data_IF_937357149517
#
_entry.id   IF_937357149517
#
_cell.length_a   1.000
_cell.length_b   1.000
_cell.length_c   1.000
_cell.angle_alpha   90.00
_cell.angle_beta   90.00
_cell.angle_gamma   90.00
#
_symmetry.space_group_name_H-M   'P 1'
#
loop_
_entity.id
_entity.type
_entity.pdbx_description
1 polymer ?
#
# COMPACT_ATOMS: atom_id res chain seq x y z
N UNK A 1 21.46 16.66 -10.64
CA UNK A 1 20.05 15.63 -10.55
C UNK A 1 20.67 14.73 -9.88
N UNK A 2 19.92 14.26 -9.09
CA UNK A 2 20.18 13.44 -7.76
C UNK A 2 20.22 12.11 -8.26
N UNK A 3 19.74 11.93 -9.29
CA UNK A 3 19.47 10.05 -9.88
C UNK A 3 18.11 9.19 -9.95
N UNK A 4 18.33 8.14 -9.87
CA UNK A 4 16.82 7.34 -9.57
C UNK A 4 17.03 6.58 -8.12
N UNK A 5 15.95 6.15 -7.44
CA UNK A 5 15.52 5.31 -6.84
C UNK A 5 16.53 3.60 -6.82
N UNK A 6 17.67 3.12 -6.32
CA UNK A 6 18.38 1.90 -6.70
C UNK A 6 17.54 1.02 -6.57
N UNK A 7 16.31 1.03 -5.81
CA UNK A 7 15.21 -0.22 -6.32
C UNK A 7 14.28 0.59 -7.14
N UNK A 8 13.81 -0.36 -8.34
CA UNK A 8 12.27 -0.29 -8.88
C UNK A 8 11.53 -0.50 -7.90
N UNK A 9 10.14 0.67 -8.35
CA UNK A 9 9.21 1.09 -7.51
C UNK A 9 8.32 1.12 -8.65
N UNK A 10 7.45 -0.18 -8.99
CA UNK A 10 6.47 -0.14 -10.03
C UNK A 10 5.18 0.59 -9.45
N UNK A 11 4.24 0.96 -9.97
CA UNK A 11 3.29 1.48 -9.48
C UNK A 11 1.71 1.02 -10.04
N UNK A 12 0.94 0.18 -9.94
CA UNK A 12 0.03 -0.65 -10.24
C UNK A 12 -1.33 -0.36 -9.90
N UNK A 13 -2.35 -0.65 -11.25
CA UNK A 13 -3.37 -0.43 -11.20
C UNK A 13 -4.13 -1.63 -10.42
N UNK A 14 -5.26 -1.41 -9.27
CA UNK A 14 -6.40 -2.36 -9.07
C UNK A 14 -7.43 -1.96 -8.60
N UNK A 15 -8.58 -2.02 -8.77
CA UNK A 15 -10.06 -1.88 -8.09
C UNK A 15 -9.96 -2.01 -6.43
N UNK A 16 -10.72 -1.03 -6.19
CA UNK A 16 -10.77 -0.38 -4.53
C UNK A 16 -11.19 -1.94 -3.79
N UNK A 17 -12.31 -2.54 -4.38
CA UNK A 17 -12.73 -3.79 -3.62
C UNK A 17 -11.47 -4.70 -3.60
N UNK A 18 -10.30 -4.59 -4.40
CA UNK A 18 -9.38 -5.54 -4.06
C UNK A 18 -7.98 -5.55 -3.50
N UNK A 19 -8.45 -3.97 -2.91
CA UNK A 19 -6.84 -3.84 -1.86
C UNK A 19 -7.08 -4.18 -0.78
N UNK A 20 -8.64 -4.48 -0.21
CA UNK A 20 -8.36 -5.42 0.92
C UNK A 20 -7.98 -6.77 0.94
N UNK A 21 -8.27 -7.30 -0.38
CA UNK A 21 -7.38 -8.70 -0.34
C UNK A 21 -6.40 -8.92 -0.54
N UNK A 22 -5.89 -8.05 -1.66
CA UNK A 22 -4.34 -7.31 -1.93
C UNK A 22 -3.26 -7.73 -0.47
N UNK A 23 -3.68 -6.42 0.70
CA UNK A 23 -3.26 -6.11 2.11
C UNK A 23 -3.18 -7.70 2.93
N UNK A 24 -4.52 -8.39 2.70
CA UNK A 24 -4.62 -9.44 3.79
C UNK A 24 -3.68 -10.50 3.74
N UNK A 25 -3.31 -10.71 1.83
CA UNK A 25 -2.28 -11.50 1.69
C UNK A 25 -1.20 -11.25 1.76
N UNK A 26 -1.14 -9.75 1.49
CA UNK A 26 0.63 -9.17 1.97
C UNK A 26 1.29 -9.08 3.46
N UNK A 27 0.35 -9.09 4.02
CA UNK A 27 0.41 -8.94 5.90
C UNK A 27 0.52 -10.54 6.15
N UNK A 28 -0.20 -11.04 5.54
CA UNK A 28 0.37 -12.84 5.74
C UNK A 28 1.29 -13.16 5.31
N UNK A 29 2.25 -12.82 3.94
CA UNK A 29 2.99 -13.56 3.72
C UNK A 29 4.58 -12.90 4.28
N UNK A 30 5.21 -13.70 4.89
CA UNK A 30 6.79 -14.29 5.55
C UNK A 30 7.28 -12.97 4.91
N UNK A 31 8.64 -11.89 5.81
CA UNK A 31 9.18 -10.96 4.75
C UNK A 31 8.86 -10.11 3.79
N UNK A 32 7.66 -10.16 3.89
CA UNK A 32 6.40 -9.01 3.78
C UNK A 32 6.06 -7.58 4.34
N UNK A 33 6.94 -6.48 3.94
CA UNK A 33 6.26 -5.22 4.72
C UNK A 33 5.17 -4.63 3.64
N UNK A 34 4.02 -4.05 4.30
CA UNK A 34 2.93 -3.43 4.27
C UNK A 34 2.75 -2.38 4.53
N UNK A 35 3.04 -1.09 3.71
CA UNK A 35 2.64 0.11 4.14
C UNK A 35 1.23 1.10 3.75
N UNK A 36 -0.05 0.76 4.54
CA UNK A 36 -0.94 1.16 4.11
C UNK A 36 -1.10 2.72 3.94
N UNK A 37 -1.98 3.43 2.61
CA UNK A 37 -2.18 4.71 2.02
C UNK A 37 -3.81 4.60 2.58
N UNK A 38 -4.66 4.98 3.19
CA UNK A 38 -5.66 5.13 3.72
C UNK A 38 -5.80 6.50 2.78
N UNK A 39 -6.99 6.63 2.97
CA UNK A 39 -8.23 8.30 2.47
C UNK A 39 -7.57 9.34 3.09
N UNK A 40 -7.45 9.34 4.22
CA UNK A 40 -6.79 10.15 5.63
C UNK A 40 -5.17 10.78 4.79
N UNK A 41 -4.78 9.87 4.20
CA UNK A 41 -3.69 10.69 3.80
C UNK A 41 -3.53 11.81 2.83
N UNK A 42 -4.58 11.63 1.71
CA UNK A 42 -5.29 12.64 1.03
C UNK A 42 -5.83 13.81 1.87
N UNK A 43 -6.61 13.72 2.74
CA UNK A 43 -7.20 14.71 3.28
C UNK A 43 -6.49 15.36 4.13
N UNK A 44 -5.39 15.43 4.83
CA UNK A 44 -4.75 15.42 6.07
C UNK A 44 -3.47 16.37 5.55
N UNK A 45 -2.70 17.53 5.88
CA UNK A 45 -1.89 18.10 5.50
C UNK A 45 -0.72 18.03 6.86
N UNK A 46 -0.95 17.57 7.73
CA UNK A 46 -0.41 18.04 9.07
C UNK A 46 0.13 16.82 9.40
N UNK A 47 1.26 16.03 9.37
CA UNK A 47 1.94 14.67 9.31
C UNK A 47 0.90 14.06 10.90
N UNK A 48 1.31 14.95 12.13
CA UNK A 48 0.87 14.42 13.22
C UNK A 48 -0.91 14.08 13.22
N UNK A 49 -1.58 15.20 12.85
CA UNK A 49 -3.10 14.74 12.82
C UNK A 49 -3.68 13.77 11.34
N UNK A 50 -2.77 13.74 10.66
CA UNK A 50 -2.63 12.14 9.97
C UNK A 50 -2.38 11.12 10.83
N UNK A 51 -1.46 10.99 11.60
CA UNK A 51 -1.61 9.54 12.51
C UNK A 51 -2.23 9.68 13.58
N UNK A 52 -2.82 10.88 14.01
CA UNK A 52 -3.78 10.74 15.24
C UNK A 52 -5.06 10.59 14.82
N UNK A 53 -5.40 10.57 13.51
CA UNK A 53 -6.57 10.15 12.71
C UNK A 53 -6.41 8.88 12.41
N UNK A 54 -5.76 8.06 11.86
CA UNK A 54 -5.34 6.65 11.55
C UNK A 54 -4.88 5.68 13.17
N UNK A 55 -4.40 6.57 14.12
CA UNK A 55 -4.38 5.99 15.14
C UNK A 55 -5.75 5.67 15.81
N UNK A 56 -6.53 6.51 15.60
CA UNK A 56 -8.03 6.42 16.32
C UNK A 56 -9.23 5.70 15.70
N UNK A 57 -8.76 4.96 14.21
CA UNK A 57 -9.70 4.18 13.28
C UNK A 57 -9.08 2.91 13.54
N UNK A 58 -10.22 2.55 14.11
CA UNK A 58 -9.90 0.76 13.15
C UNK A 58 -9.77 0.61 11.98
N UNK A 59 -8.92 -0.74 12.05
CA UNK A 59 -8.50 -0.91 10.80
C UNK A 59 -9.32 -1.69 9.68
N UNK A 60 -10.71 -1.92 10.01
CA UNK A 60 -11.36 -2.31 8.97
C UNK A 60 -12.60 -0.79 8.73
N UNK A 61 -12.30 -0.04 9.72
CA UNK A 61 -12.60 0.91 9.02
C UNK A 61 -11.96 1.85 8.13
N UNK A 62 -10.66 1.69 8.10
CA UNK A 62 -9.92 2.71 7.12
C UNK A 62 -10.10 2.48 5.91
N UNK A 63 -10.73 3.06 5.23
CA UNK A 63 -10.75 3.16 3.72
C UNK A 63 -9.03 3.52 2.73
N UNK A 64 -8.93 2.38 2.35
CA UNK A 64 -7.72 2.18 1.68
C UNK A 64 -7.64 2.63 0.14
N UNK A 65 -6.99 3.48 0.16
CA UNK A 65 -6.69 4.22 -1.58
C UNK A 65 -5.56 3.50 -1.96
N UNK A 66 -4.32 2.91 -1.25
CA UNK A 66 -3.44 2.36 -1.97
C UNK A 66 -2.85 1.14 -0.55
N UNK A 67 -2.31 0.35 -1.51
CA UNK A 67 -1.40 -0.22 -0.36
C UNK A 67 0.26 0.16 -1.03
N UNK A 68 1.14 0.13 -0.50
CA UNK A 68 2.44 -0.19 -0.84
C UNK A 68 3.27 -1.65 -0.09
N UNK A 69 3.97 -2.36 -1.05
CA UNK A 69 4.31 -3.75 -0.55
C UNK A 69 5.93 -3.62 -1.02
N UNK A 70 6.45 -4.27 0.13
CA UNK A 70 7.97 -4.81 -0.39
C UNK A 70 8.48 -5.83 0.16
N UNK A 71 9.29 -6.54 -0.51
CA UNK A 71 9.66 -7.79 -0.27
C UNK A 71 10.23 -8.56 -1.21
N UNK A 72 10.84 -9.97 -0.70
CA UNK A 72 10.72 -11.12 -2.30
C UNK A 72 10.24 -10.87 -3.32
N UNK A 73 10.32 -11.34 -4.21
CA UNK A 73 9.78 -10.73 -5.88
C UNK A 73 9.22 -11.82 -5.97
N UNK A 74 9.40 -12.91 -5.62
CA UNK A 74 8.57 -14.25 -5.98
C UNK A 74 6.68 -14.13 -5.19
N UNK A 75 7.46 -13.46 -4.00
CA UNK A 75 5.92 -13.09 -2.85
C UNK A 75 5.30 -12.14 -3.28
N UNK A 76 5.53 -11.07 -3.84
CA UNK A 76 5.14 -9.67 -4.39
C UNK A 76 4.51 -10.35 -5.66
N UNK A 77 5.42 -10.95 -6.20
CA UNK A 77 4.76 -10.92 -7.54
C UNK A 77 3.42 -12.21 -7.95
N UNK A 78 3.14 -13.00 -6.76
CA UNK A 78 2.41 -13.94 -6.63
C UNK A 78 1.13 -13.16 -5.57
N UNK A 79 0.95 -11.94 -4.26
CA UNK A 79 0.52 -11.15 -4.08
C UNK A 79 0.12 -9.81 -5.10
N UNK A 80 0.30 -9.36 -6.15
CA UNK A 80 0.18 -8.28 -7.39
C UNK A 80 -0.79 -9.43 -8.52
N UNK A 81 -0.05 -10.50 -8.56
CA UNK A 81 -0.73 -11.36 -10.09
C UNK A 81 -0.37 -10.40 -11.33
N UNK A 82 -1.29 -10.70 -11.75
CA UNK A 82 -1.40 -9.50 -12.88
C UNK A 82 -1.96 -8.22 -13.31
N UNK A 83 -1.85 -7.48 -12.15
CA UNK A 83 -1.96 -5.85 -12.02
C UNK A 83 -1.81 -5.26 -13.72
N UNK A 84 -2.29 -4.61 -14.07
CA UNK A 84 -1.38 -3.69 -14.75
C UNK A 84 -0.90 -2.52 -14.06
N UNK A 85 0.38 -1.72 -14.89
CA UNK A 85 0.80 -0.36 -14.80
C UNK A 85 -0.14 0.23 -14.62
N UNK A 86 0.12 0.93 -13.78
CA UNK A 86 -0.81 2.43 -13.48
C UNK A 86 -0.35 3.45 -14.51
N UNK A 87 -1.88 4.04 -15.18
CA UNK A 87 -1.19 4.75 -16.70
C UNK A 87 -0.82 6.35 -16.36
#
# INVERSE_FOLDING_TARGET
HPGLPWAGCSVLAAPAERLGTIRAKAVASLGVHVADVPAAAQATRVYREYLDEVAGTPEQALSHLAVSIVGPRNRVDKIVGRLPLLP
#
